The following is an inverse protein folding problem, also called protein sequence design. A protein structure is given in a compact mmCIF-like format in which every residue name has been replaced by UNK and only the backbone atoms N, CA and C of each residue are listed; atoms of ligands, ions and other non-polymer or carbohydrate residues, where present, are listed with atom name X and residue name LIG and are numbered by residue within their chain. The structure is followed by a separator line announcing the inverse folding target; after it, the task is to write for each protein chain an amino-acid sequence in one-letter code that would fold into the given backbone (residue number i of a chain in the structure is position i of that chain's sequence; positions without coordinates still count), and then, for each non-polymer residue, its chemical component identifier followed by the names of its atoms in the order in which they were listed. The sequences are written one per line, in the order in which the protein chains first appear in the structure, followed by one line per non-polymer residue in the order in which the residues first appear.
data_IF_996718166121
#
_entry.id   IF_996718166121
#
_cell.length_a   1.000
_cell.length_b   1.000
_cell.length_c   1.000
_cell.angle_alpha   90.00
_cell.angle_beta   90.00
_cell.angle_gamma   90.00
#
_symmetry.space_group_name_H-M   'P 1'
#
loop_
_entity.id
_entity.type
_entity.pdbx_description
1 polymer ?
#
# COMPACT_ATOMS: atom_id res chain seq x y z
N UNK A 1 -10.57 8.14 -16.12
CA UNK A 1 -9.34 7.26 -14.85
C UNK A 1 -8.69 6.08 -15.41
N UNK A 2 -7.12 6.40 -15.14
CA UNK A 2 -6.39 5.67 -15.29
C UNK A 2 -6.23 4.50 -14.26
N UNK A 3 -7.25 3.03 -13.90
CA UNK A 3 -7.24 2.08 -13.02
C UNK A 3 -5.25 1.71 -12.39
N UNK A 4 -5.74 2.03 -11.10
CA UNK A 4 -4.14 1.88 -10.55
C UNK A 4 -4.10 0.11 -10.06
N UNK A 5 -2.95 0.12 -10.20
CA UNK A 5 -2.57 -1.35 -9.65
C UNK A 5 -3.07 -1.62 -8.22
N UNK A 6 -3.88 -2.81 -7.11
CA UNK A 6 -3.98 -3.18 -6.57
C UNK A 6 -3.47 -4.31 -5.91
N UNK A 7 -2.91 -4.88 -4.68
CA UNK A 7 -2.23 -5.66 -4.23
C UNK A 7 -2.39 -6.37 -2.68
N UNK A 8 -2.65 -7.08 -1.55
CA UNK A 8 -3.37 -7.38 -0.41
C UNK A 8 -2.08 -7.37 -0.01
N UNK A 9 -1.98 -6.76 0.83
CA UNK A 9 -1.12 -6.95 2.29
C UNK A 9 -1.77 -8.35 3.06
N UNK A 10 -1.15 -9.45 3.25
CA UNK A 10 -1.71 -10.53 4.18
C UNK A 10 -0.81 -10.19 5.35
N UNK A 11 -1.37 -9.75 6.85
CA UNK A 11 -1.16 -10.08 7.95
C UNK A 11 -1.10 -11.33 8.41
N UNK A 12 -0.32 -11.76 9.60
CA UNK A 12 -0.38 -13.01 10.62
C UNK A 12 -1.21 -12.60 11.40
N UNK A 13 -2.19 -13.10 11.97
CA UNK A 13 -3.21 -13.11 13.14
C UNK A 13 -2.65 -12.85 13.90
N UNK A 14 -3.15 -11.54 14.74
CA UNK A 14 -2.97 -11.59 16.50
C UNK A 14 -1.58 -11.09 16.57
N UNK A 15 -1.48 -9.88 15.36
CA UNK A 15 -0.55 -9.06 16.05
C UNK A 15 -0.77 -7.77 16.79
N UNK A 16 0.11 -7.14 17.33
CA UNK A 16 -0.17 -6.00 18.58
C UNK A 16 -0.37 -5.00 17.46
N UNK A 17 -0.20 -4.21 16.00
CA UNK A 17 0.11 -3.89 15.76
C UNK A 17 -0.65 -3.66 14.40
N UNK A 18 -1.00 -4.60 13.91
CA UNK A 18 -1.62 -5.12 12.45
C UNK A 18 -1.53 -3.23 11.51
N UNK A 19 -2.22 -2.77 12.22
CA UNK A 19 -2.48 -0.76 11.48
C UNK A 19 -1.57 -0.46 10.72
N UNK A 20 -0.54 -0.20 12.17
CA UNK A 20 1.09 0.13 11.80
C UNK A 20 1.94 -0.50 10.55
N UNK A 21 1.55 -1.74 11.07
CA UNK A 21 2.21 -2.52 10.08
C UNK A 21 2.03 -2.99 8.69
N UNK A 22 0.69 -3.01 8.17
CA UNK A 22 -0.05 -2.43 6.90
C UNK A 22 0.54 -1.46 6.85
N UNK A 23 0.39 -0.51 7.01
CA UNK A 23 0.67 1.19 6.53
C UNK A 23 2.20 1.28 6.30
N UNK A 24 2.96 0.83 6.86
CA UNK A 24 4.47 1.04 6.96
C UNK A 24 4.79 -0.05 5.79
N UNK A 25 4.56 -0.78 5.79
CA UNK A 25 4.96 -1.70 4.58
C UNK A 25 4.45 -1.17 3.22
N UNK A 26 3.06 -0.96 3.31
CA UNK A 26 2.56 -0.19 2.16
C UNK A 26 3.07 0.95 1.75
N UNK A 27 3.58 1.81 2.20
CA UNK A 27 4.39 3.01 2.16
C UNK A 27 5.93 2.61 2.08
N UNK A 28 5.96 1.81 2.35
CA UNK A 28 7.95 1.64 1.96
C UNK A 28 7.59 1.01 0.66
N UNK A 29 6.65 0.22 0.15
CA UNK A 29 6.98 -0.90 -1.18
C UNK A 29 6.69 0.45 -1.89
N UNK A 30 5.68 1.02 -1.65
CA UNK A 30 4.88 1.57 -3.17
C UNK A 30 6.32 2.94 -3.42
N UNK A 31 6.88 3.27 -2.50
CA UNK A 31 8.04 4.40 -2.27
C UNK A 31 8.72 3.68 -3.29
N UNK A 32 9.49 2.38 -2.54
CA UNK A 32 10.76 1.46 -3.03
C UNK A 32 10.60 1.73 -4.71
N UNK A 33 9.25 1.07 -4.90
CA UNK A 33 8.67 0.72 -6.51
C UNK A 33 8.97 2.39 -6.70
N UNK A 34 8.56 3.36 -6.54
CA UNK A 34 8.72 4.82 -7.17
C UNK A 34 9.87 4.65 -7.41
N UNK A 35 11.18 5.01 -6.95
CA UNK A 35 12.40 5.32 -6.61
C UNK A 35 13.10 4.16 -7.22
N UNK A 36 12.93 2.65 -7.89
CA UNK A 36 13.46 1.57 -8.60
C UNK A 36 12.86 1.85 -10.11
N UNK A 37 12.31 2.31 -10.38
CA UNK A 37 11.90 2.73 -11.82
C UNK A 37 11.54 4.64 -12.05
N UNK A 38 12.44 4.98 -11.35
CA UNK A 38 12.32 6.31 -11.02
C UNK A 38 11.01 6.80 -11.59
N UNK A 39 10.06 6.59 -11.26
CA UNK A 39 8.44 7.52 -11.77
C UNK A 39 7.74 7.59 -10.64
N UNK A 40 7.39 8.48 -10.77
CA UNK A 40 6.14 9.28 -9.59
C UNK A 40 4.71 8.34 -9.83
N UNK A 41 4.90 7.86 -8.73
CA UNK A 41 3.58 7.05 -8.41
C UNK A 41 2.50 7.69 -7.11
N UNK A 42 1.44 7.88 -7.12
CA UNK A 42 0.35 7.79 -5.99
C UNK A 42 0.37 6.65 -5.27
N UNK A 43 0.32 6.48 -3.92
CA UNK A 43 -0.77 4.77 -3.27
C UNK A 43 -1.52 5.99 -2.27
N UNK A 44 -1.97 4.77 -1.95
CA UNK A 44 -2.90 4.36 -0.63
C UNK A 44 -2.86 3.23 -0.21
N UNK A 45 -2.87 3.11 1.47
CA UNK A 45 -3.18 1.95 1.99
C UNK A 45 -4.44 1.93 2.56
N UNK A 46 -5.14 0.62 2.53
CA UNK A 46 -6.42 1.04 2.96
C UNK A 46 -6.99 -0.89 4.03
N UNK A 47 -7.52 -0.36 4.95
CA UNK A 47 -7.93 -1.36 6.40
C UNK A 47 -9.44 -1.33 5.35
N UNK A 48 -9.81 -2.68 4.60
CA UNK A 48 -10.95 -3.26 4.31
C UNK A 48 -12.19 -3.67 5.35
N UNK A 49 -12.85 -3.64 5.92
CA UNK A 49 -13.41 -4.07 6.51
C UNK A 49 -14.83 -4.87 6.33
N UNK A 50 -14.92 -6.28 6.69
CA UNK A 50 -15.74 -7.00 5.82
C UNK A 50 -16.85 -7.92 7.22
N UNK A 51 -17.43 -8.52 7.17
CA UNK A 51 -18.66 -9.16 7.99
C UNK A 51 -17.91 -9.89 9.17
N UNK A 52 -17.21 -9.40 9.92
CA UNK A 52 -16.53 -10.14 10.95
C UNK A 52 -15.08 -10.53 10.39
N UNK A 53 -14.43 -9.47 9.51
CA UNK A 53 -12.80 -9.51 9.16
C UNK A 53 -12.54 -8.81 8.71
N UNK A 54 -11.04 -8.32 8.56
CA UNK A 54 -10.58 -7.43 7.60
C UNK A 54 -9.16 -7.86 7.35
N UNK A 55 -9.05 -6.99 6.00
CA UNK A 55 -7.65 -6.89 5.46
C UNK A 55 -7.02 -6.23 4.73
N UNK A 56 -5.60 -5.59 4.47
CA UNK A 56 -5.40 -4.61 4.14
C UNK A 56 -5.26 -4.92 2.43
N UNK A 57 -5.13 -3.40 2.06
CA UNK A 57 -4.63 -3.58 0.79
C UNK A 57 -3.83 -2.28 0.45
N UNK A 58 -2.77 -2.56 -0.69
CA UNK A 58 -2.05 -1.28 -1.16
C UNK A 58 -2.56 -0.66 -2.47
N UNK A 59 -2.71 0.47 -3.02
CA UNK A 59 -3.48 0.74 -4.32
C UNK A 59 -2.45 1.84 -4.74
N UNK A 60 -2.04 1.44 -5.34
CA UNK A 60 -0.51 2.36 -6.49
C UNK A 60 -1.28 2.40 -7.88
N UNK A 61 -0.81 3.69 -8.19
CA UNK A 61 -1.15 4.41 -9.41
C UNK A 61 -0.21 5.37 -9.91
N UNK A 62 -0.35 5.30 -11.51
CA UNK A 62 0.79 6.25 -12.13
C UNK A 62 -0.17 7.57 -12.34
N UNK A 63 -0.24 8.58 -11.98
CA UNK A 63 -0.90 10.07 -12.49
C UNK A 63 -1.58 10.23 -13.94
N UNK A 64 -0.68 10.34 -14.41
CA UNK A 64 -0.68 10.09 -16.41
C UNK A 64 -1.05 9.24 -16.85
N UNK A 65 -0.72 7.71 -16.89
CA UNK A 65 -0.74 6.96 -17.35
C UNK A 65 -1.51 5.46 -16.86
N UNK A 66 -1.39 4.50 -17.28
CA UNK A 66 -1.68 3.08 -17.03
C UNK A 66 -0.27 2.05 -16.48
N UNK A 67 -0.39 2.01 -15.55
CA UNK A 67 0.86 0.70 -15.02
C UNK A 67 1.26 -0.14 -15.69
N UNK A 68 1.50 -0.90 -16.08
CA UNK A 68 2.12 -2.01 -16.90
C UNK A 68 2.53 -3.63 -15.82
N UNK A 69 1.86 -4.99 -16.38
CA UNK A 69 1.84 -5.91 -15.80
C UNK A 69 3.25 -6.05 -15.43
N UNK A 70 4.68 -5.69 -15.32
CA UNK A 70 5.46 -5.75 -14.28
C UNK A 70 5.49 -5.02 -13.14
N UNK A 71 4.68 -4.16 -12.86
CA UNK A 71 4.60 -3.79 -11.93
C UNK A 71 3.97 -4.54 -10.49
N UNK A 72 2.97 -5.34 -10.39
CA UNK A 72 2.66 -6.20 -9.63
C UNK A 72 4.06 -7.19 -9.01
N UNK A 73 4.11 -7.52 -9.87
CA UNK A 73 5.39 -8.39 -9.33
C UNK A 73 6.88 -7.75 -8.95
N UNK A 74 6.91 -6.51 -9.18
CA UNK A 74 8.05 -6.02 -8.41
C UNK A 74 7.41 -5.48 -7.24
N UNK A 75 6.38 -5.13 -6.73
CA UNK A 75 5.72 -4.70 -5.45
C UNK A 75 5.82 -5.50 -5.02
N UNK A 76 5.06 -7.15 -5.53
CA UNK A 76 5.14 -8.20 -4.39
C UNK A 76 6.56 -8.31 -4.11
N UNK A 77 7.50 -8.85 -4.93
CA UNK A 77 8.81 -8.84 -4.53
C UNK A 77 9.31 -7.78 -3.17
N UNK A 78 9.30 -6.41 -3.28
CA UNK A 78 9.66 -6.01 -2.29
C UNK A 78 8.30 -5.61 -1.15
N UNK A 79 7.37 -6.02 -1.13
CA UNK A 79 6.75 -6.85 0.35
C UNK A 79 7.12 -7.94 0.66
N UNK A 80 7.70 -9.10 0.13
CA UNK A 80 8.54 -10.15 0.45
C UNK A 80 9.21 -9.76 1.02
N UNK A 81 9.98 -9.26 0.61
CA UNK A 81 11.34 -8.68 1.53
C UNK A 81 11.09 -7.92 2.74
N UNK A 82 9.99 -7.03 2.78
CA UNK A 82 9.85 -6.20 4.02
C UNK A 82 9.15 -7.12 4.98
N UNK A 83 8.76 -8.08 4.57
CA UNK A 83 7.54 -8.98 5.36
C UNK A 83 8.28 -9.58 6.57
N UNK A 84 9.66 -9.59 6.00
CA UNK A 84 10.32 -10.50 7.34
C UNK A 84 11.19 -10.00 8.20
N UNK A 85 10.73 -8.44 8.48
CA UNK A 85 11.39 -7.77 9.35
C UNK A 85 10.73 -7.80 10.66
N UNK A 86 11.33 -7.81 11.84
CA UNK A 86 10.28 -7.33 12.92
C UNK A 86 9.88 -5.46 12.55
N UNK A 87 8.86 -5.56 13.72
CA UNK A 87 8.27 -4.15 14.05
C UNK A 87 9.27 -3.25 14.31
N UNK A 88 10.03 -3.31 15.23
CA UNK A 88 11.17 -2.40 15.39
C UNK A 88 11.71 -1.68 14.00
N UNK A 89 12.56 -2.77 13.43
CA UNK A 89 12.98 -2.67 11.89
C UNK A 89 12.23 -1.84 10.71
N UNK A 90 10.87 -2.34 10.90
CA UNK A 90 9.80 -1.68 10.43
C UNK A 90 9.70 0.17 10.40
N UNK A 91 9.25 0.20 11.71
CA UNK A 91 9.58 1.91 12.32
C UNK A 91 10.79 2.45 12.09
N UNK A 92 12.25 1.85 12.04
CA UNK A 92 13.68 2.27 11.63
C UNK A 92 13.38 2.69 10.45
N UNK A 93 13.22 2.08 9.17
CA UNK A 93 13.05 1.67 8.00
C UNK A 93 11.97 3.08 7.81
N UNK A 94 11.01 2.77 8.45
CA UNK A 94 9.88 4.28 7.52
C UNK A 94 10.40 5.67 8.21
N UNK A 95 11.36 5.76 9.47
CA UNK A 95 11.99 7.02 9.97
C UNK A 95 12.73 7.53 9.34
N UNK A 96 14.16 6.18 8.39
CA UNK A 96 15.20 6.82 7.43
C UNK A 96 14.46 7.44 6.25
N UNK A 97 13.68 6.31 5.54
CA UNK A 97 13.05 6.81 4.39
C UNK A 97 12.14 7.87 4.52
N UNK A 98 11.37 8.54 5.84
CA UNK A 98 10.62 9.61 6.19
C UNK A 98 11.82 10.94 5.94
N UNK A 99 13.17 10.71 6.82
CA UNK A 99 14.27 11.38 6.43
C UNK A 99 14.95 11.71 5.03
N UNK A 100 14.45 10.64 3.75
CA UNK A 100 15.17 10.39 2.96
C UNK A 100 14.04 10.88 1.61
N UNK A 101 13.06 11.67 1.98
CA UNK A 101 11.70 12.21 1.13
C UNK A 101 10.72 11.44 1.12
N UNK A 102 9.94 10.52 1.94
CA UNK A 102 8.94 9.68 1.61
C UNK A 102 7.71 10.70 2.64
N UNK A 103 6.87 10.73 2.00
CA UNK A 103 5.86 11.54 2.53
C UNK A 103 4.66 9.91 2.83
N UNK A 104 4.82 9.93 3.95
CA UNK A 104 3.52 8.53 4.55
C UNK A 104 2.19 9.00 4.56
N UNK A 105 1.16 8.27 3.96
CA UNK A 105 -0.15 7.97 3.14
C UNK A 105 -0.65 7.38 4.22
N UNK A 106 -1.94 7.99 5.39
CA UNK A 106 -2.26 7.42 6.72
C UNK A 106 -3.44 6.41 5.93
N UNK A 107 -3.52 5.44 7.22
CA UNK A 107 -4.03 4.20 6.61
C UNK A 107 -5.90 4.82 6.08
N UNK A 108 -6.42 4.39 5.24
CA UNK A 108 -7.60 4.58 5.05
C UNK A 108 -8.63 3.43 5.63
N UNK A 109 -9.67 3.36 6.21
CA UNK A 109 -10.59 2.66 6.25
C UNK A 109 -11.59 2.67 5.41
N UNK A 110 -12.02 1.80 4.88
CA UNK A 110 -13.12 1.07 4.30
C UNK A 110 -13.84 0.37 4.27
N UNK A 111 -15.25 -0.18 4.04
CA UNK A 111 -16.33 -0.87 4.11
C UNK A 111 -16.39 -1.86 3.01
N UNK A 112 -16.34 -3.26 2.95
CA UNK A 112 -16.37 -4.13 1.74
C UNK A 112 -18.45 -3.51 1.48
N UNK A 113 -18.84 -2.56 0.70
CA UNK A 113 -19.76 -2.76 -0.05
C UNK A 113 -20.03 -3.42 -1.20
N UNK A 114 -20.86 -4.62 -1.56
CA UNK A 114 -20.65 -5.23 -3.07
C UNK A 114 -20.98 -4.74 -4.07
N UNK A 115 -19.87 -3.87 -4.74
CA UNK A 115 -20.06 -3.38 -6.28
C UNK A 115 -20.27 -2.18 -6.52
N UNK A 116 -19.13 -1.28 -5.67
CA UNK A 116 -19.30 -0.09 -6.03
C UNK A 116 -18.08 0.88 -6.03
N UNK A 117 -16.82 -0.04 -6.16
CA UNK A 117 -15.42 -0.06 -6.09
C UNK A 117 -14.62 0.72 -7.33
N UNK A 118 -15.51 0.32 -8.60
CA UNK A 118 -14.14 0.20 -9.76
C UNK A 118 -13.80 2.30 -10.07
N UNK A 119 -15.18 2.82 -9.74
CA UNK A 119 -15.07 4.67 -10.05
C UNK A 119 -14.93 5.27 -9.69
N UNK A 120 -15.70 5.34 -8.35
CA UNK A 120 -16.11 6.32 -7.22
C UNK A 120 -14.97 6.49 -6.32
N UNK A 121 -14.05 5.55 -5.66
CA UNK A 121 -12.96 5.40 -4.99
C UNK A 121 -12.18 6.01 -5.56
N UNK A 122 -11.63 6.34 -7.03
CA UNK A 122 -10.32 7.07 -7.68
C UNK A 122 -10.93 8.43 -7.64
N UNK A 123 -12.12 8.47 -7.86
CA UNK A 123 -12.57 10.41 -7.64
C UNK A 123 -12.53 11.01 -6.57
N UNK A 124 -12.39 9.80 -5.12
CA UNK A 124 -12.19 10.74 -4.24
C UNK A 124 -10.40 10.59 -3.48
N UNK A 125 -9.46 10.34 -4.67
CA UNK A 125 -8.12 10.59 -4.43
C UNK A 125 -7.59 11.15 -5.49
N UNK A 126 -8.42 11.85 -6.28
CA UNK A 126 -8.65 13.13 -7.08
C UNK A 126 -8.57 14.29 -6.16
#
# INVERSE_FOLDING_TARGET
MNRGIEVGIYLRPGLDEEDFIASALGNLAAWKLAASREERLDWQVLRVDGSGRHHYRLVVRHPERLLDLGVRTDLVHILDGLSNEDVTKLRHRLSTAKTEGLHTVGLRRVHEQPDLWQDDFWNSIG
#
